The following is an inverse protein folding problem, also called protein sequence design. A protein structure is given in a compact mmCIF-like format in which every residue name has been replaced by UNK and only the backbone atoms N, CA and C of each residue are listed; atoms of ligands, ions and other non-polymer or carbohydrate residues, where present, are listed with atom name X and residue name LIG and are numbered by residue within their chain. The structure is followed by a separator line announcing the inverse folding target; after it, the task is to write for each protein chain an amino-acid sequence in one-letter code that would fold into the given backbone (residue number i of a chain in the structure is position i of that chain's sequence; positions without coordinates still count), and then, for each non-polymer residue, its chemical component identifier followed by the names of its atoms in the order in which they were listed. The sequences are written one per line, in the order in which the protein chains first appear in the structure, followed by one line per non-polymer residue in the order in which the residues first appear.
data_IF_372857500171
#
_entry.id   IF_372857500171
#
_cell.length_a   1.000
_cell.length_b   1.000
_cell.length_c   1.000
_cell.angle_alpha   90.00
_cell.angle_beta   90.00
_cell.angle_gamma   90.00
#
_symmetry.space_group_name_H-M   'P 1'
#
loop_
_entity.id
_entity.type
_entity.pdbx_description
1 polymer ?
#
# COMPACT_ATOMS: atom_id res chain seq x y z
N UNK A 1 18.96 -16.41 5.52
CA UNK A 1 18.64 -17.44 5.26
C UNK A 1 18.46 -18.34 4.37
N UNK A 2 17.73 -17.80 3.28
CA UNK A 2 17.13 -18.53 2.04
C UNK A 2 18.19 -17.79 0.83
N UNK A 3 19.34 -16.83 1.26
CA UNK A 3 19.90 -16.37 0.31
C UNK A 3 20.43 -17.37 -0.80
N UNK A 4 20.75 -16.85 -2.57
CA UNK A 4 20.84 -17.92 -3.42
C UNK A 4 22.68 -18.60 -2.80
N UNK A 5 23.28 -17.81 -2.89
CA UNK A 5 24.87 -17.65 -2.41
C UNK A 5 24.53 -18.19 -0.89
N UNK A 6 25.51 -19.56 -1.36
CA UNK A 6 25.37 -20.41 0.21
C UNK A 6 26.21 -20.18 1.57
N UNK A 7 27.10 -19.21 0.80
CA UNK A 7 28.08 -18.75 1.67
C UNK A 7 27.93 -17.46 2.17
N UNK A 8 26.66 -17.00 1.90
CA UNK A 8 26.05 -15.39 2.41
C UNK A 8 25.33 -15.98 3.46
N UNK A 9 24.86 -17.13 3.70
CA UNK A 9 23.71 -17.46 4.41
C UNK A 9 24.44 -17.57 5.89
N UNK A 10 23.87 -17.20 6.78
CA UNK A 10 23.74 -17.44 8.58
C UNK A 10 24.37 -18.12 9.02
N UNK A 11 25.39 -18.48 9.54
CA UNK A 11 25.76 -19.78 10.44
C UNK A 11 24.26 -20.50 11.42
N UNK A 12 23.87 -21.47 12.39
CA UNK A 12 23.12 -21.76 13.00
C UNK A 12 22.98 -20.76 14.03
N UNK A 13 24.36 -20.34 14.37
CA UNK A 13 24.64 -19.33 15.71
C UNK A 13 24.31 -17.74 15.28
N UNK A 14 24.19 -17.49 14.38
CA UNK A 14 23.47 -16.36 13.85
C UNK A 14 22.36 -16.19 13.60
N UNK A 15 21.54 -17.19 13.32
CA UNK A 15 20.39 -17.38 12.90
C UNK A 15 19.58 -17.13 14.23
N UNK A 16 20.18 -17.93 15.25
CA UNK A 16 19.52 -18.11 16.65
C UNK A 16 19.52 -16.74 17.60
N UNK A 17 20.27 -15.58 17.04
CA UNK A 17 20.60 -14.59 17.81
C UNK A 17 19.88 -13.47 16.98
N UNK A 18 19.31 -13.95 15.66
CA UNK A 18 18.32 -12.75 15.43
C UNK A 18 17.04 -12.01 15.92
N UNK A 19 16.93 -10.69 15.83
CA UNK A 19 15.75 -10.81 16.98
C UNK A 19 14.14 -11.17 16.64
N UNK A 20 14.33 -11.54 15.66
CA UNK A 20 12.91 -12.41 15.68
C UNK A 20 12.73 -13.73 16.73
N UNK A 21 13.99 -14.28 17.03
CA UNK A 21 14.31 -15.45 18.14
C UNK A 21 14.17 -14.77 19.64
N UNK A 22 14.54 -13.16 19.70
CA UNK A 22 14.75 -12.75 20.79
C UNK A 22 12.96 -12.78 21.64
N UNK A 23 13.46 -12.98 23.25
CA UNK A 23 12.41 -12.99 23.95
C UNK A 23 12.01 -11.38 24.36
N UNK A 24 10.85 -10.92 24.80
CA UNK A 24 10.31 -9.61 24.68
C UNK A 24 11.30 -8.88 25.46
N UNK A 25 11.79 -8.98 26.16
CA UNK A 25 12.59 -8.29 27.65
C UNK A 25 13.77 -7.59 26.49
N UNK A 26 14.63 -9.14 25.90
CA UNK A 26 15.77 -8.65 25.13
C UNK A 26 15.91 -7.29 23.84
N UNK A 27 14.46 -7.37 23.45
CA UNK A 27 14.22 -6.65 22.50
C UNK A 27 14.16 -5.41 22.81
N UNK A 28 13.23 -5.18 24.49
CA UNK A 28 12.99 -3.86 24.94
C UNK A 28 14.35 -3.33 25.14
N UNK A 29 15.25 -3.87 25.69
CA UNK A 29 16.70 -3.66 26.31
C UNK A 29 17.55 -3.25 25.13
N UNK A 30 17.43 -4.13 23.85
CA UNK A 30 18.07 -3.56 22.92
C UNK A 30 17.93 -2.03 21.96
N UNK A 31 15.95 -2.08 22.20
CA UNK A 31 15.91 -0.71 21.70
C UNK A 31 16.46 0.45 22.48
N UNK A 32 16.29 0.61 23.90
CA UNK A 32 16.82 1.39 25.04
C UNK A 32 18.20 1.49 25.13
N UNK A 33 18.81 0.28 24.50
CA UNK A 33 20.73 0.59 24.20
C UNK A 33 20.73 1.52 23.17
N UNK A 34 20.15 1.19 21.63
CA UNK A 34 20.07 1.72 20.65
C UNK A 34 19.11 3.04 21.01
N UNK A 35 18.25 3.79 21.82
CA UNK A 35 18.16 4.77 22.45
C UNK A 35 19.06 5.67 23.19
N UNK A 36 20.29 5.06 23.31
CA UNK A 36 20.82 5.64 24.19
C UNK A 36 22.82 6.01 23.34
N UNK A 37 22.11 5.20 22.88
CA UNK A 37 23.20 6.07 21.13
C UNK A 37 23.58 7.22 20.98
N UNK A 38 24.89 7.92 20.89
CA UNK A 38 24.82 9.42 20.91
C UNK A 38 23.83 9.88 19.75
N UNK A 39 23.52 9.30 18.70
CA UNK A 39 22.63 9.09 17.11
C UNK A 39 21.36 9.60 18.11
N UNK A 40 21.46 9.04 18.79
CA UNK A 40 19.30 8.82 18.78
C UNK A 40 19.47 9.97 20.44
N UNK A 41 20.50 10.14 21.05
CA UNK A 41 20.04 11.01 22.12
C UNK A 41 20.52 12.50 21.48
N UNK A 42 21.25 12.75 20.54
CA UNK A 42 21.65 14.02 19.81
C UNK A 42 20.95 14.08 18.59
N UNK A 43 19.64 13.38 18.33
CA UNK A 43 19.19 13.49 17.49
C UNK A 43 18.72 14.91 16.24
N UNK A 44 19.78 16.27 16.97
CA UNK A 44 19.51 17.46 16.21
C UNK A 44 20.72 17.50 15.54
N UNK A 45 21.86 16.81 15.84
CA UNK A 45 23.35 17.12 15.39
C UNK A 45 23.49 15.58 14.84
N UNK A 46 22.68 14.53 14.56
CA UNK A 46 22.22 12.90 13.86
C UNK A 46 22.73 13.18 12.61
N UNK A 47 23.81 12.22 12.07
CA UNK A 47 24.29 12.39 10.48
C UNK A 47 23.28 12.52 9.42
N UNK A 48 22.85 13.41 9.04
CA UNK A 48 21.40 13.33 7.90
C UNK A 48 21.72 12.02 7.26
N UNK A 49 22.97 11.65 6.81
CA UNK A 49 22.89 10.50 5.74
C UNK A 49 22.52 8.93 6.45
N UNK A 50 22.66 9.20 8.04
CA UNK A 50 21.99 7.97 8.93
C UNK A 50 20.83 8.03 9.00
N UNK A 51 19.82 9.11 9.25
CA UNK A 51 18.43 9.75 9.31
C UNK A 51 17.71 9.21 8.03
N UNK A 52 18.43 10.03 7.40
CA UNK A 52 17.86 9.26 5.75
C UNK A 52 17.80 7.56 5.23
N UNK A 53 19.09 6.67 6.15
CA UNK A 53 18.65 5.94 5.82
C UNK A 53 18.08 4.94 7.20
N UNK A 54 18.08 5.51 8.17
CA UNK A 54 16.95 4.86 9.10
C UNK A 54 15.26 5.30 8.61
N UNK A 55 15.43 6.64 7.96
CA UNK A 55 13.85 6.37 7.66
C UNK A 55 13.45 6.00 6.22
N UNK A 56 14.49 5.55 5.20
CA UNK A 56 14.50 5.07 4.42
C UNK A 56 12.98 4.05 4.37
N UNK A 57 12.22 4.39 3.32
CA UNK A 57 10.88 3.24 3.50
C UNK A 57 10.14 2.99 4.47
N UNK A 58 10.41 3.62 5.34
CA UNK A 58 9.35 3.91 6.66
C UNK A 58 7.97 4.29 6.16
N UNK A 59 7.55 4.78 5.65
CA UNK A 59 6.23 4.50 4.56
C UNK A 59 5.00 3.18 4.73
N UNK A 60 5.94 2.17 4.55
CA UNK A 60 5.52 1.20 4.67
C UNK A 60 5.70 0.11 6.17
N UNK A 61 5.85 1.03 7.26
CA UNK A 61 6.25 0.08 8.20
C UNK A 61 5.14 0.23 9.12
N UNK A 62 4.86 -0.65 10.11
CA UNK A 62 3.60 -0.40 10.65
C UNK A 62 4.00 0.69 12.01
N UNK A 63 4.89 1.24 11.68
CA UNK A 63 5.73 2.48 12.89
C UNK A 63 5.88 3.77 12.41
N UNK A 64 5.15 3.58 11.12
CA UNK A 64 5.04 4.62 10.43
C UNK A 64 4.04 6.34 11.19
N UNK A 65 4.26 7.28 11.04
CA UNK A 65 3.80 7.90 11.81
C UNK A 65 3.00 7.63 12.90
N UNK A 66 4.22 7.17 14.06
CA UNK A 66 4.18 6.29 15.39
C UNK A 66 3.12 7.80 16.77
N UNK A 67 3.52 9.00 16.27
CA UNK A 67 3.05 9.52 17.58
C UNK A 67 1.48 9.68 17.57
N UNK A 68 0.77 9.38 16.07
CA UNK A 68 -0.59 9.41 15.86
C UNK A 68 -1.28 7.75 16.35
N UNK A 69 -0.33 7.01 16.64
CA UNK A 69 -0.73 5.78 16.95
C UNK A 69 -0.40 5.59 18.50
N UNK A 70 -0.23 6.86 19.06
CA UNK A 70 0.05 6.62 20.79
C UNK A 70 -0.91 7.70 21.33
N UNK A 71 -1.60 7.00 22.37
CA UNK A 71 -2.20 8.13 23.66
C UNK A 71 -1.94 9.62 23.50
N UNK A 72 -2.38 10.72 22.90
CA UNK A 72 -1.61 12.36 23.45
C UNK A 72 -1.39 12.56 24.60
N UNK A 73 -2.48 11.88 25.57
CA UNK A 73 -1.90 12.26 27.34
C UNK A 73 -0.10 11.80 27.40
N UNK A 74 0.06 10.17 26.33
CA UNK A 74 1.17 9.86 26.90
C UNK A 74 2.55 10.79 26.40
N UNK A 75 1.76 11.13 25.05
CA UNK A 75 2.96 11.95 24.77
C UNK A 75 3.30 13.08 24.97
N UNK A 76 1.98 14.05 25.53
CA UNK A 76 2.22 15.08 25.86
C UNK A 76 3.09 14.87 28.16
N UNK A 77 2.18 14.08 28.49
CA UNK A 77 3.63 13.51 29.46
C UNK A 77 5.07 13.59 29.48
N UNK A 78 5.48 12.99 28.30
CA UNK A 78 6.81 12.39 27.51
C UNK A 78 7.84 14.23 27.34
N UNK A 79 6.73 14.52 26.40
CA UNK A 79 7.01 15.95 26.49
C UNK A 79 7.92 16.73 27.10
N UNK A 80 7.48 16.81 28.31
CA UNK A 80 7.85 17.70 29.47
C UNK A 80 8.39 19.44 29.17
N UNK A 81 9.47 19.80 29.54
CA UNK A 81 9.73 21.33 29.40
C UNK A 81 10.64 21.10 28.00
N UNK A 82 10.51 20.21 27.17
CA UNK A 82 11.69 20.11 26.30
C UNK A 82 10.80 20.22 24.62
N UNK A 83 11.69 20.16 23.40
CA UNK A 83 11.19 20.04 22.51
C UNK A 83 10.01 18.99 22.21
N UNK A 84 9.05 19.23 21.39
CA UNK A 84 8.06 18.21 21.08
C UNK A 84 8.32 16.98 20.26
N UNK A 85 7.98 15.88 20.46
CA UNK A 85 9.06 14.80 19.48
C UNK A 85 8.03 14.93 17.87
N UNK A 86 9.38 14.55 17.07
CA UNK A 86 9.06 14.49 15.76
C UNK A 86 8.61 12.97 15.14
N UNK A 87 7.85 12.57 14.12
CA UNK A 87 7.73 11.36 13.90
C UNK A 87 8.67 10.30 13.22
N UNK A 88 10.67 10.82 13.42
CA UNK A 88 11.33 10.26 13.09
C UNK A 88 11.81 9.14 13.52
N UNK A 89 12.34 8.16 13.16
CA UNK A 89 12.59 7.18 14.21
C UNK A 89 13.55 7.05 15.28
N UNK A 90 14.29 7.83 14.89
CA UNK A 90 15.70 8.33 15.85
C UNK A 90 14.90 9.06 17.03
N UNK A 91 13.47 9.36 17.15
CA UNK A 91 12.88 10.18 17.96
C UNK A 91 11.77 9.17 18.51
N UNK A 92 11.44 8.25 17.71
CA UNK A 92 10.71 6.97 18.51
C UNK A 92 11.65 6.41 19.50
N UNK A 93 12.78 5.65 18.90
CA UNK A 93 13.88 5.37 19.65
C UNK A 93 14.05 5.94 21.36
N UNK A 94 14.42 7.54 21.07
CA UNK A 94 14.20 8.11 22.39
C UNK A 94 13.24 8.15 23.20
N UNK A 95 11.92 8.17 22.16
CA UNK A 95 11.07 8.16 23.17
C UNK A 95 10.89 6.86 24.02
N UNK A 96 10.96 5.54 23.62
CA UNK A 96 10.79 4.64 24.29
C UNK A 96 11.84 4.65 24.84
N UNK A 97 13.12 4.73 24.73
CA UNK A 97 14.26 5.06 26.24
C UNK A 97 13.81 6.01 27.43
N UNK A 98 13.20 6.96 26.60
CA UNK A 98 12.82 8.01 28.14
C UNK A 98 11.35 7.64 29.13
N UNK A 99 10.93 6.55 28.15
CA UNK A 99 9.77 6.05 28.54
C UNK A 99 9.47 4.74 29.70
N UNK A 100 10.96 4.48 29.29
CA UNK A 100 11.49 3.19 30.65
C UNK A 100 11.89 4.05 31.60
N UNK A 101 12.81 4.70 31.53
CA UNK A 101 13.66 5.47 32.17
C UNK A 101 12.48 6.46 33.49
N UNK A 102 10.93 6.92 32.78
CA UNK A 102 10.53 7.42 33.34
C UNK A 102 9.95 6.85 34.48
N UNK A 103 9.33 5.22 33.27
CA UNK A 103 8.43 4.43 34.37
C UNK A 103 9.51 3.38 35.73
N UNK A 104 10.64 3.14 35.42
CA UNK A 104 11.55 3.05 36.52
C UNK A 104 11.35 3.95 37.38
N UNK A 105 11.86 5.35 37.45
CA UNK A 105 11.70 6.01 38.26
C UNK A 105 10.45 6.43 39.33
N UNK A 106 9.38 6.21 38.16
CA UNK A 106 8.13 6.54 39.51
C UNK A 106 8.00 4.94 40.00
N UNK A 107 8.22 3.67 39.07
CA UNK A 107 8.23 2.24 40.54
C UNK A 107 8.89 2.79 41.38
N UNK A 108 10.03 3.15 41.49
CA UNK A 108 10.98 3.04 42.62
C UNK A 108 10.54 4.13 43.48
N UNK A 109 9.62 5.11 43.57
CA UNK A 109 8.91 6.18 44.14
C UNK A 109 7.69 5.75 44.85
N UNK A 110 6.92 5.23 44.00
CA UNK A 110 5.84 5.31 44.14
C UNK A 110 4.88 4.18 43.14
N UNK A 111 4.54 2.92 44.09
CA UNK A 111 4.33 1.78 43.29
C UNK A 111 3.11 2.03 42.78
N UNK A 112 1.99 2.62 43.23
CA UNK A 112 0.67 2.72 42.90
C UNK A 112 0.68 3.61 42.00
N UNK A 113 1.53 4.70 41.58
CA UNK A 113 1.30 5.62 40.30
C UNK A 113 1.83 4.88 39.16
N UNK A 114 2.99 3.99 39.64
CA UNK A 114 3.38 3.24 38.60
C UNK A 114 2.07 2.04 37.88
N UNK A 115 1.35 1.91 38.66
CA UNK A 115 0.49 0.91 38.26
C UNK A 115 -0.25 1.19 37.21
N UNK A 116 -0.57 3.39 37.56
CA UNK A 116 -1.35 3.78 36.58
C UNK A 116 -0.66 3.85 35.30
N UNK A 117 0.38 4.17 35.10
CA UNK A 117 1.31 4.33 34.01
C UNK A 117 1.71 2.76 33.30
N UNK A 118 1.34 2.10 33.96
CA UNK A 118 1.51 0.53 33.52
C UNK A 118 0.17 0.41 32.92
N UNK A 119 -1.07 0.51 33.20
CA UNK A 119 -2.46 0.31 32.46
C UNK A 119 -2.27 1.29 30.63
N UNK A 120 -1.57 2.50 30.97
CA UNK A 120 -1.64 3.06 29.38
C UNK A 120 -0.75 2.25 28.90
N UNK A 121 0.28 1.51 29.18
CA UNK A 121 1.30 1.39 28.77
C UNK A 121 0.99 -0.31 28.10
N UNK A 122 0.31 -1.03 28.64
CA UNK A 122 -0.29 -2.32 28.57
C UNK A 122 -1.44 -2.10 27.87
N UNK A 123 -2.55 -1.33 27.73
CA UNK A 123 -3.41 -1.03 26.61
C UNK A 123 -2.23 -0.52 25.35
N UNK A 124 -1.50 0.11 25.03
CA UNK A 124 -0.71 -0.08 24.00
C UNK A 124 0.08 -1.15 23.73
N UNK A 125 1.19 -1.84 24.57
CA UNK A 125 0.88 -3.31 24.51
C UNK A 125 -0.08 -4.03 23.59
N UNK A 126 -1.44 -4.08 24.28
CA UNK A 126 -2.18 -4.66 23.91
C UNK A 126 -2.57 -4.14 22.21
N UNK A 127 -2.76 -3.15 21.73
CA UNK A 127 -3.06 -1.73 20.93
C UNK A 127 -2.21 -2.74 19.46
N UNK A 128 -0.60 -2.38 20.08
CA UNK A 128 0.16 -3.52 19.50
C UNK A 128 0.06 -4.69 18.80
N UNK A 129 -0.58 -5.29 19.95
CA UNK A 129 -0.43 -7.11 19.66
C UNK A 129 -1.67 -6.76 18.96
N UNK A 130 -2.83 -6.54 18.91
CA UNK A 130 -4.30 -6.51 18.16
C UNK A 130 -3.75 -5.79 16.80
N UNK A 131 -2.82 -4.68 16.53
CA UNK A 131 -2.19 -4.15 15.36
C UNK A 131 -1.62 -5.53 14.23
N UNK A 132 -0.92 -6.66 15.05
CA UNK A 132 -0.22 -7.64 14.52
C UNK A 132 -1.24 -8.41 14.08
N UNK A 133 -2.23 -8.58 14.57
CA UNK A 133 -3.11 -10.01 14.60
C UNK A 133 -3.71 -9.29 13.34
N UNK A 134 -4.49 -8.15 13.07
CA UNK A 134 -4.91 -7.54 12.11
C UNK A 134 -4.21 -7.98 10.77
N UNK A 135 -2.94 -7.21 11.03
CA UNK A 135 -1.97 -7.30 10.11
C UNK A 135 -1.80 -9.08 9.40
N UNK A 136 -1.81 -9.82 10.41
CA UNK A 136 -2.12 -11.41 9.39
C UNK A 136 -2.72 -11.59 8.84
N UNK A 137 -4.67 -11.55 9.69
CA UNK A 137 -6.03 -11.35 9.41
C UNK A 137 -5.68 -10.76 8.19
N UNK A 138 -5.33 -9.92 7.26
CA UNK A 138 -5.34 -8.95 5.92
C UNK A 138 -4.27 -9.40 5.54
N UNK A 139 -3.30 -10.03 5.66
CA UNK A 139 -2.30 -10.87 4.59
C UNK A 139 -2.97 -12.07 4.36
N UNK A 140 -3.85 -12.83 5.76
CA UNK A 140 -4.75 -14.30 5.05
C UNK A 140 -5.85 -13.58 3.81
N UNK A 141 -6.34 -12.55 4.48
CA UNK A 141 -7.46 -12.05 3.05
C UNK A 141 -7.07 -11.90 2.19
N UNK A 142 -5.84 -11.40 1.55
CA UNK A 142 -4.98 -10.79 1.00
C UNK A 142 -4.86 -11.94 -0.28
N UNK A 143 -4.28 -13.29 0.33
CA UNK A 143 -3.74 -14.80 -0.03
C UNK A 143 -5.83 -15.51 -0.80
N UNK A 144 -6.21 -15.33 0.27
CA UNK A 144 -8.11 -15.73 0.20
C UNK A 144 -8.57 -14.78 -1.43
N UNK A 145 -8.19 -13.41 -1.61
CA UNK A 145 -8.50 -12.73 -2.91
C UNK A 145 -7.95 -13.16 -3.94
N UNK A 146 -6.32 -13.39 -3.94
CA UNK A 146 -5.52 -12.95 -4.69
C UNK A 146 -6.05 -14.88 -5.43
N UNK A 147 -6.63 -15.78 -4.50
CA UNK A 147 -6.98 -17.47 -4.91
C UNK A 147 -8.40 -17.20 -5.82
N UNK A 148 -9.49 -16.06 -5.60
CA UNK A 148 -10.32 -16.00 -6.14
C UNK A 148 -10.27 -15.42 -7.15
N UNK A 149 -9.59 -14.33 -7.41
CA UNK A 149 -8.53 -13.77 -8.66
C UNK A 149 -8.50 -14.78 -9.37
N UNK A 150 -7.19 -15.59 -9.14
CA UNK A 150 -6.83 -16.88 -10.08
C UNK A 150 -8.19 -17.21 -10.58
N UNK A 151 -8.95 -18.08 -9.97
CA UNK A 151 -10.19 -18.65 -10.26
C UNK A 151 -10.85 -17.97 -11.00
N UNK A 152 -11.16 -16.26 -10.44
CA UNK A 152 -12.19 -15.94 -11.77
C UNK A 152 -11.28 -15.41 -13.25
N UNK A 153 -10.60 -15.53 -13.17
CA UNK A 153 -9.31 -15.45 -14.19
C UNK A 153 -9.08 -16.85 -15.17
N UNK A 154 -8.82 -17.73 -14.25
CA UNK A 154 -9.20 -19.38 -14.97
C UNK A 154 -10.54 -20.05 -15.59
N UNK A 155 -11.48 -19.61 -14.67
CA UNK A 155 -13.47 -19.49 -15.38
C UNK A 155 -13.33 -18.45 -17.12
N UNK A 156 -12.84 -17.58 -16.55
CA UNK A 156 -12.59 -16.30 -18.24
C UNK A 156 -12.36 -17.19 -19.15
N UNK A 157 -10.56 -17.42 -18.82
CA UNK A 157 -10.33 -18.48 -19.82
C UNK A 157 -11.09 -19.82 -20.50
N UNK A 158 -11.94 -20.37 -19.45
CA UNK A 158 -12.73 -21.26 -19.62
C UNK A 158 -13.83 -20.99 -20.55
N UNK A 159 -14.54 -19.67 -20.58
CA UNK A 159 -15.73 -18.78 -21.18
C UNK A 159 -14.74 -18.69 -22.61
N UNK A 160 -13.39 -18.23 -22.75
CA UNK A 160 -12.47 -17.76 -23.64
C UNK A 160 -12.29 -19.28 -25.06
N UNK A 161 -12.28 -20.29 -24.06
CA UNK A 161 -11.73 -21.51 -25.39
C UNK A 161 -13.00 -22.37 -25.55
N UNK A 162 -14.00 -22.36 -24.71
CA UNK A 162 -15.64 -22.64 -25.25
C UNK A 162 -15.70 -21.88 -26.56
N UNK A 163 -15.29 -22.18 -27.54
CA UNK A 163 -15.25 -21.94 -29.20
C UNK A 163 -16.79 -20.69 -28.94
N UNK A 164 -16.35 -19.53 -29.35
CA UNK A 164 -17.59 -18.92 -29.82
C UNK A 164 -18.27 -19.33 -30.25
N UNK A 165 -19.44 -19.89 -29.94
CA UNK A 165 -19.81 -21.12 -31.58
C UNK A 165 -19.75 -20.44 -32.54
N UNK A 166 -19.70 -20.94 -33.61
CA UNK A 166 -19.64 -20.13 -35.48
C UNK A 166 -21.50 -20.65 -35.26
N UNK A 167 -22.13 -19.83 -34.98
CA UNK A 167 -23.19 -19.21 -35.03
C UNK A 167 -23.65 -19.65 -36.75
N UNK A 168 -24.50 -21.55 -37.33
CA UNK A 168 -24.20 -21.38 -38.50
C UNK A 168 -25.36 -20.50 -38.75
N UNK A 169 -25.37 -19.55 -39.29
CA UNK A 169 -26.82 -18.90 -39.99
C UNK A 169 -26.81 -19.68 -41.42
N UNK A 170 -28.51 -20.14 -40.96
CA UNK A 170 -28.72 -20.91 -42.60
C UNK A 170 -28.82 -20.22 -43.33
N UNK A 171 -28.42 -20.37 -44.82
CA UNK A 171 -28.15 -19.82 -46.18
C UNK A 171 -29.09 -18.68 -46.32
N UNK A 172 -30.10 -19.11 -45.96
CA UNK A 172 -31.58 -17.95 -46.02
C UNK A 172 -31.50 -16.50 -45.61
N UNK A 173 -30.76 -17.07 -43.98
CA UNK A 173 -30.87 -15.32 -43.41
C UNK A 173 -29.46 -15.11 -43.58
N UNK A 174 -28.50 -15.28 -44.13
CA UNK A 174 -27.46 -14.39 -44.79
C UNK A 174 -27.88 -14.09 -45.72
N UNK A 175 -28.46 -14.32 -47.41
CA UNK A 175 -29.14 -14.15 -48.33
C UNK A 175 -30.06 -12.72 -48.16
N UNK A 176 -30.99 -12.95 -46.79
CA UNK A 176 -31.53 -11.70 -46.67
C UNK A 176 -30.83 -10.20 -46.26
N UNK A 177 -29.65 -10.99 -45.04
CA UNK A 177 -28.90 -9.69 -44.94
C UNK A 177 -28.06 -9.08 -45.95
N UNK A 178 -27.59 -9.80 -46.81
CA UNK A 178 -26.46 -9.68 -48.07
C UNK A 178 -27.57 -8.62 -49.23
N UNK A 179 -28.94 -8.76 -49.10
CA UNK A 179 -29.71 -8.21 -49.82
C UNK A 179 -30.00 -7.50 -48.88
N UNK A 180 -30.29 -6.92 -47.82
CA UNK A 180 -30.26 -6.12 -47.13
C UNK A 180 -28.73 -4.84 -47.08
N UNK A 181 -27.88 -5.42 -47.13
CA UNK A 181 -26.83 -4.73 -47.70
C UNK A 181 -26.66 -4.06 -48.79
N UNK A 182 -26.67 -5.14 -49.99
CA UNK A 182 -26.96 -4.54 -51.41
C UNK A 182 -27.78 -3.58 -51.87
N UNK A 183 -29.02 -3.37 -51.17
CA UNK A 183 -29.46 -2.16 -51.22
C UNK A 183 -29.68 -0.65 -50.34
N UNK A 184 -28.91 -1.23 -49.75
CA UNK A 184 -28.73 0.25 -49.01
C UNK A 184 -27.10 0.48 -49.58
N UNK A 185 -25.98 -0.45 -49.84
CA UNK A 185 -25.28 0.26 -51.10
C UNK A 185 -25.26 0.88 -51.83
N UNK A 186 -26.52 0.09 -52.89
CA UNK A 186 -27.20 1.47 -54.38
C UNK A 186 -28.04 2.12 -53.95
N UNK A 187 -28.65 2.70 -52.95
CA UNK A 187 -29.13 3.57 -52.13
C UNK A 187 -28.07 4.97 -51.81
N UNK A 188 -27.44 4.38 -51.16
CA UNK A 188 -25.85 5.19 -50.85
C UNK A 188 -25.28 5.81 -52.51
N UNK A 189 -25.45 5.28 -53.31
CA UNK A 189 -24.62 5.44 -54.66
C UNK A 189 -25.58 6.21 -55.15
N UNK A 190 -26.80 6.22 -54.97
CA UNK A 190 -27.89 6.82 -55.80
C UNK A 190 -28.12 8.22 -54.91
N UNK A 191 -27.97 8.26 -53.58
CA UNK A 191 -27.73 9.36 -52.84
C UNK A 191 -26.56 10.54 -53.32
N UNK A 192 -25.17 9.72 -53.73
CA UNK A 192 -24.00 10.53 -53.96
C UNK A 192 -24.17 10.98 -55.14
N UNK A 193 -24.89 10.37 -56.09
CA UNK A 193 -24.78 10.82 -57.29
C UNK A 193 -25.83 12.47 -57.65
N UNK A 194 -26.84 12.37 -56.64
CA UNK A 194 -27.83 13.22 -56.30
C UNK A 194 -27.12 14.49 -55.69
N UNK A 195 -26.21 13.59 -54.54
CA UNK A 195 -25.10 14.85 -54.23
C UNK A 195 -24.42 15.99 -54.84
N UNK A 196 -23.65 14.68 -55.86
CA UNK A 196 -22.93 15.43 -56.93
C UNK A 196 -23.50 16.50 -57.99
N UNK A 197 -24.73 15.85 -58.30
CA UNK A 197 -25.29 17.27 -59.25
C UNK A 197 -26.27 18.17 -58.50
N UNK A 198 -26.23 17.91 -57.18
CA UNK A 198 -26.86 19.56 -56.25
C UNK A 198 -25.32 20.13 -56.31
N UNK A 199 -24.14 20.05 -56.00
CA UNK A 199 -23.20 20.85 -56.05
C UNK A 199 -22.74 21.52 -57.54
N UNK A 200 -23.19 20.41 -58.87
CA UNK A 200 -22.22 20.84 -59.89
C UNK A 200 -23.89 22.18 -60.04
N UNK A 201 -25.49 21.94 -59.60
CA UNK A 201 -26.43 22.86 -59.76
C UNK A 201 -25.89 24.27 -59.02
N UNK A 202 -25.51 24.14 -57.94
CA UNK A 202 -24.84 25.11 -56.58
C UNK A 202 -23.79 25.74 -57.44
N UNK A 203 -22.71 24.84 -58.15
CA UNK A 203 -21.83 26.14 -58.90
C UNK A 203 -22.32 26.47 -60.38
N UNK A 204 -22.88 26.03 -60.55
CA UNK A 204 -23.61 26.77 -62.11
C UNK A 204 -24.85 28.35 -61.16
N UNK A 205 -24.84 28.19 -60.07
CA UNK A 205 -25.90 29.12 -59.51
C UNK A 205 -24.93 30.40 -59.02
N UNK A 206 -23.86 29.77 -58.78
CA UNK A 206 -22.94 30.92 -57.64
C UNK A 206 -22.07 31.32 -59.34
N UNK A 207 -21.65 31.13 -60.25
CA UNK A 207 -21.31 31.75 -61.53
C UNK A 207 -22.23 32.24 -62.24
N UNK A 208 -23.58 31.92 -62.12
CA UNK A 208 -24.43 33.12 -63.13
C UNK A 208 -25.09 33.99 -62.61
N UNK A 209 -24.23 34.18 -61.75
CA UNK A 209 -24.78 35.85 -60.93
C UNK A 209 -23.91 36.72 -60.72
N UNK A 210 -23.28 37.79 -62.34
CA UNK A 210 -23.40 38.80 -62.10
C UNK A 210 -23.81 39.97 -62.17
N UNK A 211 -23.63 40.87 -61.43
CA UNK A 211 -23.88 41.94 -60.45
C UNK A 211 -25.48 42.60 -61.03
#
# INVERSE_FOLDING_TARGET
MITEDPEKRPTVEETLDHPLFWKPQRRLDYFIKIGNQDEAENHLNADPELVQALDQGVEKRSFYQWKSKLPHVLIQKMDGKRKAYTDSTLELLRFIRNLDAHYTKVADKDADVACCVCKELVNLAQLLRDARERGKQLAEEGKDLNFRLAEAQGDNKRLGDEEVGARHFPAYERENLVHQLEKMEEMGNSVKALTDELQDVKAEHSTGRTP
#
